data_IF_094608074961
#
_entry.id   IF_094608074961
#
_cell.length_a   1.000
_cell.length_b   1.000
_cell.length_c   1.000
_cell.angle_alpha   90.00
_cell.angle_beta   90.00
_cell.angle_gamma   90.00
#
_symmetry.space_group_name_H-M   'P 1'
#
loop_
_entity.id
_entity.type
_entity.pdbx_description
1 polymer ?
#
# COMPACT_ATOMS: atom_id res chain seq x y z
N UNK A 1 25.22 19.83 -9.18
CA UNK A 1 24.50 19.70 -8.11
C UNK A 1 23.64 17.79 -8.31
N UNK A 2 22.84 18.61 -9.41
CA UNK A 2 21.88 17.52 -9.23
C UNK A 2 22.54 15.98 -9.91
N UNK A 3 23.57 15.88 -10.95
CA UNK A 3 24.39 14.87 -10.73
C UNK A 3 24.64 13.84 -9.82
N UNK A 4 25.26 14.59 -8.97
CA UNK A 4 26.33 13.81 -7.42
C UNK A 4 24.66 13.31 -6.68
N UNK A 5 23.31 13.70 -6.51
CA UNK A 5 22.64 13.08 -6.11
C UNK A 5 22.24 11.70 -6.52
N UNK A 6 22.40 11.33 -7.90
CA UNK A 6 22.10 10.51 -8.31
C UNK A 6 22.99 8.81 -8.17
N UNK A 7 24.22 9.71 -7.68
CA UNK A 7 25.66 8.69 -6.99
C UNK A 7 25.60 8.73 -5.70
N UNK A 8 24.72 9.23 -4.91
CA UNK A 8 24.82 9.12 -3.28
C UNK A 8 23.96 8.11 -2.78
N UNK A 9 24.72 7.67 -1.83
CA UNK A 9 24.25 6.44 -1.54
C UNK A 9 23.74 6.47 -0.14
N UNK A 10 22.31 6.68 0.61
CA UNK A 10 21.70 6.46 1.76
C UNK A 10 21.62 4.85 2.27
N UNK A 11 22.50 4.76 3.71
CA UNK A 11 22.34 3.19 4.37
C UNK A 11 22.30 3.66 5.72
N UNK A 12 20.79 3.06 5.87
CA UNK A 12 20.77 2.90 7.11
C UNK A 12 20.56 1.41 7.46
N UNK A 13 21.54 1.32 9.08
CA UNK A 13 21.79 0.15 9.87
C UNK A 13 21.22 0.16 10.89
N UNK A 14 21.17 1.17 11.54
CA UNK A 14 20.62 1.68 12.98
C UNK A 14 19.62 1.91 13.05
N UNK A 15 19.34 2.97 14.23
CA UNK A 15 17.94 3.06 14.94
C UNK A 15 17.97 4.73 14.62
N UNK A 16 17.03 4.95 13.48
CA UNK A 16 16.37 6.46 13.81
C UNK A 16 15.22 6.85 14.21
N UNK A 17 15.23 7.45 15.30
CA UNK A 17 13.59 8.12 15.78
C UNK A 17 13.18 9.46 15.43
N UNK A 18 12.18 9.88 15.34
CA UNK A 18 11.60 10.94 14.80
C UNK A 18 10.53 11.41 15.55
N UNK A 19 10.41 11.92 17.09
CA UNK A 19 9.28 11.55 17.59
C UNK A 19 8.38 13.16 17.07
N UNK A 20 7.39 13.06 17.05
CA UNK A 20 6.44 14.11 17.05
C UNK A 20 6.66 15.47 18.38
N UNK A 21 6.32 16.56 18.38
CA UNK A 21 6.44 17.61 19.67
C UNK A 21 5.18 18.46 19.49
N UNK A 22 4.24 18.36 20.30
CA UNK A 22 3.18 18.86 20.38
C UNK A 22 1.97 18.58 19.75
N UNK A 23 1.82 19.60 17.96
CA UNK A 23 1.11 19.24 17.23
C UNK A 23 1.69 18.71 15.45
N UNK A 24 3.01 19.04 16.15
CA UNK A 24 3.97 18.33 14.52
C UNK A 24 4.53 17.32 14.67
N UNK A 25 4.07 16.36 14.15
CA UNK A 25 4.66 14.96 13.94
C UNK A 25 6.00 14.93 13.09
N UNK A 26 6.33 13.70 13.77
CA UNK A 26 8.13 13.26 13.41
C UNK A 26 8.30 12.73 11.93
N UNK A 27 9.43 13.20 11.54
CA UNK A 27 9.66 13.28 10.03
C UNK A 27 11.07 12.30 10.01
N UNK A 28 11.22 11.83 9.04
CA UNK A 28 12.29 10.72 8.72
C UNK A 28 12.50 11.16 7.36
N UNK A 29 13.61 11.32 6.55
CA UNK A 29 13.42 11.57 5.12
C UNK A 29 15.01 10.47 4.65
N UNK A 30 14.85 9.11 4.05
CA UNK A 30 16.25 8.91 3.56
C UNK A 30 16.41 9.55 2.11
N UNK A 31 16.73 10.14 1.63
CA UNK A 31 16.63 10.71 -0.28
C UNK A 31 18.04 10.56 -0.49
N UNK A 32 18.33 9.35 -1.89
CA UNK A 32 19.81 9.75 -2.56
C UNK A 32 19.36 8.49 -4.27
N UNK A 33 20.54 8.62 -4.59
CA UNK A 33 20.07 7.44 -5.62
C UNK A 33 20.18 5.81 -5.54
N UNK A 34 20.89 5.77 -4.14
CA UNK A 34 20.52 4.33 -3.69
C UNK A 34 20.28 4.78 -2.42
N UNK A 35 18.93 4.45 -2.07
CA UNK A 35 18.79 4.13 -0.45
C UNK A 35 18.73 2.37 0.06
N UNK A 36 19.34 2.12 0.83
CA UNK A 36 19.49 0.84 1.69
C UNK A 36 18.90 1.35 3.16
N UNK A 37 17.60 0.41 3.66
CA UNK A 37 17.02 0.67 5.16
C UNK A 37 17.21 -1.30 5.41
N UNK A 38 18.15 -1.00 6.57
CA UNK A 38 17.66 -1.82 7.34
C UNK A 38 17.74 -0.95 8.70
N UNK A 39 17.73 -2.18 9.63
CA UNK A 39 17.86 -1.63 11.39
C UNK A 39 16.00 -0.91 11.54
N UNK A 40 16.38 0.13 11.96
CA UNK A 40 14.69 1.00 13.23
C UNK A 40 14.94 2.04 12.19
N UNK A 41 13.28 1.84 11.83
CA UNK A 41 12.95 3.28 11.94
C UNK A 41 11.49 4.16 12.40
N UNK A 42 11.61 4.99 13.02
CA UNK A 42 10.68 5.34 14.41
C UNK A 42 10.07 6.34 14.18
N UNK A 43 8.67 6.33 13.82
CA UNK A 43 8.01 7.75 13.46
C UNK A 43 7.00 8.15 13.92
N UNK A 44 6.69 8.02 15.00
CA UNK A 44 5.20 7.92 15.97
C UNK A 44 4.47 9.20 15.61
N UNK A 45 3.20 7.97 15.02
CA UNK A 45 2.30 8.89 14.56
C UNK A 45 2.62 10.49 13.32
N UNK A 46 3.66 10.29 12.77
CA UNK A 46 4.42 10.66 11.71
C UNK A 46 4.76 10.48 10.17
N UNK A 47 5.94 10.13 9.60
CA UNK A 47 5.90 10.42 8.48
C UNK A 47 7.14 9.82 8.20
N UNK A 48 7.54 8.45 7.81
CA UNK A 48 8.80 7.84 6.88
C UNK A 48 9.33 8.11 5.55
N UNK A 49 9.59 8.62 4.93
CA UNK A 49 10.00 8.91 3.23
C UNK A 49 11.64 8.13 2.93
N UNK A 50 11.08 7.30 1.99
CA UNK A 50 12.58 6.64 1.52
C UNK A 50 12.56 6.68 0.01
N UNK A 51 13.32 7.60 -0.51
CA UNK A 51 13.45 8.19 -2.12
C UNK A 51 14.54 7.83 -2.85
N UNK A 52 14.58 7.02 -3.47
CA UNK A 52 16.07 7.30 -4.56
C UNK A 52 15.40 6.38 -5.95
N UNK A 53 16.64 6.95 -6.87
CA UNK A 53 16.02 5.78 -7.86
C UNK A 53 16.38 4.32 -8.22
N UNK A 54 16.68 3.66 -6.67
CA UNK A 54 16.40 2.40 -6.14
C UNK A 54 16.60 2.46 -4.99
N UNK A 55 15.83 1.63 -4.27
CA UNK A 55 15.25 1.49 -2.91
C UNK A 55 15.60 0.20 -2.54
N UNK A 56 16.47 -0.36 -1.59
CA UNK A 56 16.51 -1.60 -1.25
C UNK A 56 16.14 -1.52 0.49
N UNK A 57 15.32 -2.83 0.88
CA UNK A 57 14.85 -2.45 2.25
C UNK A 57 15.69 -4.08 2.51
N UNK A 58 16.25 -4.62 3.78
CA UNK A 58 16.56 -5.10 4.46
C UNK A 58 15.22 -6.29 4.51
N UNK A 59 15.53 -7.54 5.21
CA UNK A 59 14.26 -8.61 5.76
C UNK A 59 13.88 -8.08 6.98
N UNK A 60 15.16 -7.89 7.70
CA UNK A 60 14.75 -7.46 9.24
C UNK A 60 14.77 -5.89 9.84
N UNK A 61 14.53 -4.75 8.35
CA UNK A 61 14.45 -3.54 8.74
C UNK A 61 12.99 -3.99 9.71
N UNK A 62 12.72 -2.90 10.88
CA UNK A 62 11.49 -2.49 11.06
C UNK A 62 11.02 -1.27 11.33
N UNK A 63 10.04 -0.69 10.42
CA UNK A 63 9.27 0.77 10.54
C UNK A 63 8.15 0.90 11.43
N UNK A 64 8.21 1.67 12.74
CA UNK A 64 6.97 2.03 13.64
C UNK A 64 6.77 3.19 13.62
N UNK A 65 5.23 3.45 12.90
CA UNK A 65 4.82 4.77 13.17
C UNK A 65 3.90 4.80 13.92
N UNK A 66 2.93 3.58 15.15
CA UNK A 66 2.08 4.04 15.73
C UNK A 66 2.41 4.83 16.73
N UNK A 67 1.52 6.02 17.57
CA UNK A 67 1.90 7.20 18.37
C UNK A 67 0.70 6.05 19.58
N UNK A 68 1.20 6.33 21.05
CA UNK A 68 0.00 6.25 21.93
C UNK A 68 -0.88 6.92 22.02
N UNK A 69 -1.05 8.00 21.08
CA UNK A 69 -2.54 8.61 20.52
C UNK A 69 -3.73 7.74 20.12
N UNK A 70 -2.97 6.72 19.06
CA UNK A 70 -3.75 6.04 18.22
C UNK A 70 -3.62 6.11 17.10
N UNK A 71 -2.97 7.27 16.68
CA UNK A 71 -2.64 7.86 15.21
C UNK A 71 -1.63 7.40 14.72
N UNK A 72 -1.18 6.18 13.62
CA UNK A 72 -0.62 5.31 12.64
C UNK A 72 -0.29 6.67 11.74
N UNK A 73 0.99 6.66 11.36
CA UNK A 73 1.70 7.55 10.28
C UNK A 73 1.70 7.15 9.02
N UNK A 74 2.71 7.14 8.05
CA UNK A 74 2.99 6.70 6.49
C UNK A 74 4.12 6.13 6.52
N UNK A 75 4.96 5.16 6.17
CA UNK A 75 5.95 4.72 5.51
C UNK A 75 5.99 5.35 3.85
N UNK A 76 6.24 6.16 3.12
CA UNK A 76 6.33 6.47 2.01
C UNK A 76 7.70 6.26 0.86
N UNK A 77 7.78 4.78 0.40
CA UNK A 77 8.56 4.52 -0.80
C UNK A 77 8.51 4.84 -2.17
N UNK A 78 9.46 5.79 -2.57
CA UNK A 78 9.36 6.72 -3.64
C UNK A 78 10.51 5.82 -4.75
N UNK A 79 10.43 4.81 -5.62
CA UNK A 79 11.76 4.57 -6.71
C UNK A 79 11.57 3.78 -7.99
N UNK A 80 11.78 4.05 -8.74
CA UNK A 80 11.71 3.21 -9.95
C UNK A 80 11.57 1.40 -9.88
N UNK A 81 11.82 1.35 -8.55
CA UNK A 81 12.19 -0.44 -8.26
C UNK A 81 11.08 -0.83 -7.04
N UNK A 82 9.87 -0.02 -7.04
CA UNK A 82 9.17 -0.22 -5.38
C UNK A 82 8.08 -1.25 -6.01
N UNK A 83 8.91 -2.51 -6.16
CA UNK A 83 8.26 -3.57 -6.25
C UNK A 83 8.20 -4.62 -5.16
N UNK A 84 7.26 -5.17 -4.87
CA UNK A 84 7.42 -6.63 -4.13
C UNK A 84 7.42 -7.82 -4.04
N UNK A 85 8.58 -8.53 -3.54
CA UNK A 85 8.95 -10.04 -4.17
C UNK A 85 9.40 -9.93 -5.37
N UNK A 86 10.05 -8.94 -6.14
CA UNK A 86 10.68 -8.84 -7.88
C UNK A 86 12.22 -8.84 -7.34
N UNK A 87 12.52 -9.61 -8.41
CA UNK A 87 14.22 -9.78 -8.36
C UNK A 87 14.56 -8.54 -8.27
N UNK A 88 14.37 -7.15 -8.28
CA UNK A 88 14.71 -5.79 -8.26
C UNK A 88 14.15 -5.25 -7.17
N UNK A 89 12.88 -5.70 -6.41
CA UNK A 89 12.14 -5.42 -5.99
C UNK A 89 12.63 -4.45 -4.56
N UNK A 90 11.97 -3.25 -3.89
CA UNK A 90 12.24 -2.57 -2.86
C UNK A 90 12.21 -3.41 -1.74
N UNK A 91 11.51 -4.35 -1.64
CA UNK A 91 10.82 -4.78 -0.64
C UNK A 91 10.33 -6.09 -0.74
N UNK A 92 10.45 -7.12 0.22
CA UNK A 92 9.68 -8.72 0.12
C UNK A 92 8.42 -8.53 1.02
N UNK A 93 7.48 -9.51 0.60
CA UNK A 93 6.01 -9.72 0.76
C UNK A 93 6.20 -10.17 2.68
N UNK A 94 7.10 -10.25 2.83
CA UNK A 94 6.90 -10.91 4.69
C UNK A 94 7.36 -9.50 5.29
N UNK A 95 8.10 -9.14 4.88
CA UNK A 95 8.55 -7.58 5.05
C UNK A 95 7.28 -6.69 5.40
N UNK A 96 6.77 -6.61 4.07
CA UNK A 96 5.67 -5.49 3.87
C UNK A 96 4.64 -6.06 4.85
N UNK A 97 4.89 -7.23 4.83
CA UNK A 97 3.37 -8.10 5.82
C UNK A 97 3.31 -7.62 7.44
N UNK A 98 4.39 -7.64 7.75
CA UNK A 98 4.90 -7.21 9.04
C UNK A 98 5.14 -5.47 9.27
N UNK A 99 5.41 -4.71 8.15
CA UNK A 99 5.08 -3.76 8.59
C UNK A 99 3.49 -2.80 8.72
N UNK A 100 3.23 -3.65 7.77
CA UNK A 100 1.75 -3.22 7.79
C UNK A 100 0.85 -3.38 9.48
N UNK A 101 1.62 -4.32 9.94
CA UNK A 101 1.18 -4.71 11.39
C UNK A 101 1.77 -3.20 12.38
N UNK A 102 2.27 -2.22 12.06
CA UNK A 102 2.57 -0.94 12.78
C UNK A 102 2.46 -0.02 12.03
N UNK A 103 2.35 -0.03 10.55
CA UNK A 103 2.77 1.38 9.89
C UNK A 103 1.71 1.45 8.70
N UNK A 104 0.63 2.39 8.15
CA UNK A 104 0.61 2.39 6.60
C UNK A 104 1.90 2.75 5.63
N UNK A 105 1.84 1.95 4.60
CA UNK A 105 2.83 1.76 3.29
C UNK A 105 2.17 2.29 2.48
N UNK A 106 2.82 3.22 1.96
CA UNK A 106 2.72 3.45 0.34
C UNK A 106 4.07 3.24 -0.53
N UNK A 107 4.01 2.40 -1.54
CA UNK A 107 4.74 1.99 -2.52
C UNK A 107 4.42 3.05 -4.06
N UNK A 108 5.84 3.62 -4.23
CA UNK A 108 5.32 4.56 -5.29
C UNK A 108 6.49 4.16 -6.44
N UNK A 109 5.97 3.51 -7.75
CA UNK A 109 7.11 3.20 -8.50
C UNK A 109 6.97 4.48 -9.25
N UNK A 110 8.25 5.28 -10.07
CA UNK A 110 8.54 6.50 -10.45
C UNK A 110 8.53 6.10 -11.55
N UNK A 111 8.94 4.82 -12.78
CA UNK A 111 9.86 4.76 -14.06
C UNK A 111 8.64 3.66 -14.19
N UNK A 112 7.58 2.89 -13.83
CA UNK A 112 6.87 1.38 -14.61
C UNK A 112 6.21 1.32 -13.82
N UNK A 113 5.59 -0.33 -13.80
CA UNK A 113 4.71 -0.78 -13.08
C UNK A 113 5.00 -1.17 -11.49
N UNK A 114 3.71 -1.00 -10.85
CA UNK A 114 3.75 -1.95 -9.33
C UNK A 114 3.80 -2.96 -9.72
N UNK A 115 4.62 -4.07 -9.03
CA UNK A 115 4.16 -5.62 -9.28
C UNK A 115 4.30 -5.84 -7.65
N UNK A 116 3.45 -6.97 -7.20
CA UNK A 116 3.08 -7.72 -6.01
C UNK A 116 3.17 -8.59 -6.29
N UNK A 117 4.47 -9.42 -6.24
CA UNK A 117 4.69 -10.59 -7.08
C UNK A 117 4.92 -11.89 -6.04
N UNK A 118 5.15 -11.60 -4.65
CA UNK A 118 4.58 -12.58 -3.12
C UNK A 118 3.58 -12.21 -2.02
N UNK A 119 2.87 -13.10 -1.76
CA UNK A 119 1.93 -13.00 -1.02
C UNK A 119 1.65 -12.11 0.29
N UNK A 120 0.81 -10.77 0.35
CA UNK A 120 0.99 -9.88 1.39
C UNK A 120 -0.43 -10.09 2.52
N UNK A 121 -0.36 -10.07 3.94
CA UNK A 121 -1.52 -10.55 4.64
C UNK A 121 -1.08 -10.05 6.16
N UNK A 122 -2.09 -9.27 6.41
CA UNK A 122 -2.30 -8.02 7.74
C UNK A 122 -3.30 -8.16 8.16
N UNK A 123 -2.90 -8.09 9.45
CA UNK A 123 -4.77 -8.01 10.68
C UNK A 123 -4.84 -6.72 11.38
N UNK A 124 -4.17 -6.01 10.85
CA UNK A 124 -4.37 -4.64 11.31
C UNK A 124 -5.34 -3.77 10.48
N UNK A 125 -5.55 -2.16 11.05
CA UNK A 125 -6.28 -1.30 10.55
C UNK A 125 -5.83 -0.74 9.16
N UNK A 126 -4.00 -1.11 9.45
CA UNK A 126 -3.34 -0.42 8.80
C UNK A 126 -3.25 -0.30 6.63
N UNK A 127 -3.27 1.08 6.12
CA UNK A 127 -3.36 0.90 4.67
C UNK A 127 -2.31 0.28 3.96
N UNK A 128 -3.00 -0.19 2.68
CA UNK A 128 -1.49 -0.20 1.73
C UNK A 128 -1.99 0.46 0.71
N UNK A 129 -1.12 1.49 0.17
CA UNK A 129 -1.67 2.27 -0.97
C UNK A 129 -0.30 2.02 -1.91
N UNK A 130 -0.53 1.88 -3.34
CA UNK A 130 0.48 1.36 -4.61
C UNK A 130 0.36 2.60 -5.63
N UNK A 131 0.71 2.52 -6.06
CA UNK A 131 0.53 3.76 -7.11
C UNK A 131 1.38 3.47 -7.99
N UNK A 132 1.52 3.29 -9.58
CA UNK A 132 2.27 3.40 -10.88
C UNK A 132 2.05 4.87 -11.51
N UNK A 133 2.75 5.36 -11.29
CA UNK A 133 3.40 7.06 -12.22
C UNK A 133 2.96 6.42 -13.72
N UNK A 134 3.42 5.61 -13.99
CA UNK A 134 3.69 5.44 -15.65
C UNK A 134 3.49 4.35 -16.55
N UNK A 135 2.78 3.15 -15.53
CA UNK A 135 2.03 2.20 -15.98
C UNK A 135 1.47 1.32 -15.30
N UNK A 136 0.70 0.05 -14.64
CA UNK A 136 0.13 -0.55 -14.45
C UNK A 136 0.26 -0.83 -12.58
N UNK A 137 -0.61 -1.44 -12.21
CA UNK A 137 -0.74 -1.84 -10.74
C UNK A 137 -0.99 -3.13 -11.21
N UNK A 138 -0.17 -4.33 -10.71
CA UNK A 138 -0.18 -5.69 -10.90
C UNK A 138 -0.38 -6.85 -9.67
N UNK A 139 -1.01 -7.07 -9.18
CA UNK A 139 -1.73 -8.15 -7.89
C UNK A 139 -1.26 -9.15 -8.41
N UNK A 140 -0.20 -10.22 -8.29
CA UNK A 140 0.07 -11.16 -8.84
C UNK A 140 -0.02 -12.51 -7.73
N UNK A 141 -0.22 -12.33 -6.62
CA UNK A 141 -0.39 -13.14 -5.82
C UNK A 141 -1.22 -12.38 -4.58
N UNK A 142 -1.73 -13.29 -3.42
CA UNK A 142 -2.70 -13.15 -2.72
C UNK A 142 -2.49 -11.53 -1.91
N UNK A 143 -3.43 -10.74 -1.95
CA UNK A 143 -3.30 -9.71 -0.98
C UNK A 143 -4.62 -9.94 0.18
N UNK A 144 -4.30 -9.96 0.88
CA UNK A 144 -5.30 -10.27 2.21
C UNK A 144 -4.96 -9.74 3.31
N UNK A 145 -6.33 -8.76 4.02
CA UNK A 145 -6.30 -8.37 4.94
C UNK A 145 -7.94 -8.52 5.75
N UNK A 146 -7.61 -8.51 7.17
CA UNK A 146 -8.66 -8.87 8.72
C UNK A 146 -8.92 -8.10 9.46
N UNK A 147 -8.28 -6.95 9.23
CA UNK A 147 -8.24 -5.99 10.26
C UNK A 147 -9.45 -5.02 9.83
N UNK A 148 -10.12 -4.30 10.55
CA UNK A 148 -11.35 -3.72 10.75
C UNK A 148 -10.93 -2.32 9.61
N UNK A 149 -11.52 -1.74 9.01
CA UNK A 149 -10.65 -0.73 8.58
C UNK A 149 -9.28 -0.93 7.36
N UNK A 150 -9.07 -2.23 7.47
CA UNK A 150 -7.76 -2.30 6.42
C UNK A 150 -8.80 -1.76 5.44
N UNK A 151 -7.51 -1.21 4.89
CA UNK A 151 -7.67 -0.82 3.04
C UNK A 151 -6.18 -0.84 2.18
N UNK A 152 -6.55 -1.50 1.17
CA UNK A 152 -6.18 -1.53 -0.34
C UNK A 152 -6.39 -0.30 -1.19
N UNK A 153 -5.64 0.64 -1.49
CA UNK A 153 -5.45 1.60 -2.64
C UNK A 153 -4.94 1.19 -3.93
N UNK A 154 -5.03 1.00 -4.80
CA UNK A 154 -4.14 0.85 -6.13
C UNK A 154 -4.33 1.97 -7.30
N UNK A 155 -3.28 2.89 -7.62
CA UNK A 155 -3.43 4.00 -8.87
C UNK A 155 -2.79 3.59 -9.45
N UNK A 156 -3.07 3.29 -10.93
CA UNK A 156 -2.75 2.93 -11.65
C UNK A 156 -2.69 3.85 -12.89
N UNK A 157 -1.43 4.69 -13.64
CA UNK A 157 -1.42 5.11 -14.98
C UNK A 157 -1.82 4.31 -15.58
N UNK A 158 -1.79 3.14 -16.22
CA UNK A 158 -2.36 2.34 -16.59
C UNK A 158 -3.38 1.55 -16.26
N UNK A 159 -3.36 0.10 -16.65
CA UNK A 159 -4.26 -0.66 -15.71
C UNK A 159 -4.14 -1.12 -14.38
N UNK A 160 -5.01 -1.52 -13.63
CA UNK A 160 -4.87 -2.42 -12.17
C UNK A 160 -5.58 -4.27 -12.92
N UNK A 161 -4.48 -4.81 -12.74
CA UNK A 161 -4.63 -6.23 -12.80
C UNK A 161 -4.75 -6.93 -11.61
N UNK A 162 -5.37 -8.01 -11.13
CA UNK A 162 -5.45 -8.65 -9.59
C UNK A 162 -5.49 -10.52 -10.44
N UNK A 163 -4.52 -10.95 -10.16
CA UNK A 163 -4.45 -12.43 -10.65
C UNK A 163 -3.93 -13.38 -9.77
N UNK A 164 -4.67 -12.74 -9.14
CA UNK A 164 -5.34 -13.72 -7.31
C UNK A 164 -5.74 -13.55 -6.70
N UNK A 165 -6.11 -13.76 -5.56
CA UNK A 165 -7.11 -13.51 -4.28
C UNK A 165 -6.17 -11.67 -3.66
N UNK A 166 -7.70 -11.25 -3.79
CA UNK A 166 -7.47 -10.01 -2.79
C UNK A 166 -8.89 -9.84 -2.26
N UNK A 167 -8.63 -9.94 -0.86
CA UNK A 167 -9.24 -10.33 0.13
C UNK A 167 -9.75 -9.06 1.13
N UNK A 168 -10.40 -8.41 1.64
CA UNK A 168 -10.25 -7.42 2.65
C UNK A 168 -11.88 -7.90 2.90
N UNK A 169 -11.49 -8.43 4.83
CA UNK A 169 -12.58 -8.83 5.29
C UNK A 169 -12.93 -8.44 6.43
N UNK A 170 -12.28 -7.61 7.11
CA UNK A 170 -12.44 -6.53 7.91
C UNK A 170 -13.49 -5.37 8.05
N UNK A 171 -14.43 -5.59 9.65
CA UNK A 171 -15.76 -4.26 9.07
C UNK A 171 -15.10 -3.51 8.78
N UNK A 172 -15.69 -2.46 7.79
CA UNK A 172 -15.23 -1.13 7.08
C UNK A 172 -13.76 -1.14 6.39
N UNK A 173 -13.28 -2.49 6.08
CA UNK A 173 -12.42 -2.22 5.58
C UNK A 173 -12.54 -1.60 3.73
N UNK A 174 -11.72 -1.10 3.28
CA UNK A 174 -11.81 -0.19 1.97
C UNK A 174 -11.06 -0.76 0.55
N UNK A 175 -11.90 -1.29 -0.43
CA UNK A 175 -11.04 -1.33 -1.82
C UNK A 175 -10.90 0.17 -2.17
N UNK A 176 -10.19 0.55 -3.25
CA UNK A 176 -9.87 1.87 -3.92
C UNK A 176 -8.87 1.32 -5.07
N UNK A 177 -9.78 1.26 -6.21
CA UNK A 177 -9.02 0.89 -7.56
C UNK A 177 -9.46 1.71 -8.66
N UNK A 178 -8.02 3.07 -8.12
CA UNK A 178 -8.15 4.09 -9.69
C UNK A 178 -7.10 3.77 -10.86
N UNK A 179 -7.96 3.56 -11.92
CA UNK A 179 -7.18 2.91 -13.29
C UNK A 179 -7.70 4.07 -13.99
N UNK A 180 -6.41 4.47 -15.36
CA UNK A 180 -6.54 5.47 -16.63
C UNK A 180 -7.16 4.46 -17.53
N UNK A 181 -7.25 3.03 -17.67
CA UNK A 181 -7.58 1.79 -18.28
C UNK A 181 -8.36 1.13 -18.04
N UNK A 182 -8.78 0.76 -16.86
CA UNK A 182 -9.39 -0.01 -16.20
C UNK A 182 -8.72 -0.64 -15.12
N UNK A 183 -9.55 -1.86 -14.80
CA UNK A 183 -9.20 -2.99 -14.22
C UNK A 183 -10.01 -4.29 -14.44
N UNK A 184 -8.71 -5.75 -14.11
CA UNK A 184 -9.42 -6.69 -14.88
C UNK A 184 -8.88 -8.11 -13.89
N UNK A 185 -9.60 -8.92 -13.83
CA UNK A 185 -9.17 -9.99 -13.01
C UNK A 185 -8.48 -11.28 -14.19
N UNK A 186 -6.79 -11.62 -14.41
CA UNK A 186 -6.69 -12.36 -15.42
C UNK A 186 -6.83 -13.94 -15.25
N UNK A 187 -6.36 -14.61 -14.42
CA UNK A 187 -6.93 -15.63 -13.68
C UNK A 187 -8.36 -16.56 -13.46
N UNK A 188 -8.43 -17.44 -13.36
CA UNK A 188 -9.52 -18.06 -12.69
C UNK A 188 -9.76 -18.24 -11.50
N UNK A 189 -8.66 -18.52 -10.49
CA UNK A 189 -8.62 -17.82 -9.11
C UNK A 189 -8.69 -16.51 -8.76
N UNK A 190 -8.33 -15.90 -9.35
CA UNK A 190 -8.64 -13.87 -9.37
C UNK A 190 -10.00 -13.50 -9.02
N UNK A 191 -9.87 -13.14 -7.90
CA UNK A 191 -11.17 -12.48 -7.67
C UNK A 191 -10.93 -11.47 -6.04
N UNK A 192 -11.80 -10.12 -6.33
CA UNK A 192 -12.05 -9.47 -4.87
C UNK A 192 -12.76 -10.04 -3.74
N UNK A 193 -12.68 -10.23 -2.67
CA UNK A 193 -13.28 -10.04 -2.12
C UNK A 193 -13.95 -9.26 -0.70
N UNK A 194 -14.73 -8.48 -0.65
CA UNK A 194 -15.04 -7.32 0.27
C UNK A 194 -16.34 -8.61 1.34
N UNK A 195 -15.89 -8.53 2.57
CA UNK A 195 -17.10 -9.87 3.17
C UNK A 195 -17.54 -8.86 4.83
N UNK A 196 -16.66 -8.04 5.08
CA UNK A 196 -17.00 -7.45 6.44
C UNK A 196 -17.89 -6.23 6.40
N UNK A 197 -19.00 -6.18 7.56
CA UNK A 197 -19.85 -5.06 7.55
C UNK A 197 -19.31 -3.82 7.16
N UNK A 198 -20.12 -3.22 6.48
CA UNK A 198 -19.76 -1.90 5.77
C UNK A 198 -18.58 -1.75 4.82
N UNK A 199 -17.97 -3.56 4.33
CA UNK A 199 -16.87 -2.86 3.63
C UNK A 199 -17.42 -1.76 2.77
N UNK A 200 -15.96 -1.10 1.90
CA UNK A 200 -16.60 -0.40 1.04
C UNK A 200 -15.69 -0.61 0.09
N UNK A 201 -16.40 0.12 -1.63
CA UNK A 201 -15.86 -0.04 -2.86
C UNK A 201 -16.05 1.19 -3.26
N UNK A 202 -14.45 1.75 -3.90
CA UNK A 202 -14.35 3.14 -4.75
C UNK A 202 -13.79 2.81 -5.95
N UNK A 203 -13.59 3.48 -7.38
CA UNK A 203 -13.40 3.31 -8.10
C UNK A 203 -13.52 4.74 -9.15
N UNK A 204 -12.48 5.22 -9.06
CA UNK A 204 -12.21 6.55 -10.05
C UNK A 204 -12.79 7.81 -9.58
N UNK A 205 -12.76 8.10 -8.34
CA UNK A 205 -13.70 9.12 -7.37
C UNK A 205 -14.97 8.78 -7.54
N UNK A 206 -15.51 7.74 -7.62
CA UNK A 206 -17.00 7.13 -7.32
C UNK A 206 -16.90 5.67 -6.28
N UNK A 207 -17.90 6.44 -5.17
CA UNK A 207 -18.78 4.79 -4.59
C UNK A 207 -19.67 4.13 -4.79
N UNK A 208 -19.60 3.01 -4.40
CA UNK A 208 -19.76 1.90 -5.06
C UNK A 208 -20.47 1.09 -3.79
N UNK A 209 -21.85 0.51 -3.55
CA UNK A 209 -22.21 0.27 -2.68
C UNK A 209 -22.36 -1.31 -2.78
N UNK A 210 -21.67 -2.14 -2.10
CA UNK A 210 -21.28 -3.65 -2.15
C UNK A 210 -22.38 -4.16 -1.58
N UNK A 211 -22.92 -5.40 -1.77
CA UNK A 211 -23.97 -6.00 -1.83
C UNK A 211 -23.54 -7.25 -0.94
N UNK A 212 -24.17 -7.63 0.35
CA UNK A 212 -23.91 -8.37 0.92
C UNK A 212 -25.19 -8.90 1.58
N UNK A 213 -26.35 -8.86 1.00
CA UNK A 213 -27.57 -9.22 1.50
C UNK A 213 -28.81 -9.30 0.74
N UNK A 214 -29.56 -9.42 0.89
CA UNK A 214 -31.01 -9.36 0.13
C UNK A 214 -31.69 -8.31 0.39
N UNK A 215 -31.25 -7.44 1.07
CA UNK A 215 -32.04 -5.91 1.59
C UNK A 215 -30.81 -4.89 0.53
N UNK A 216 -29.79 -5.44 0.12
CA UNK A 216 -28.67 -4.95 -0.62
C UNK A 216 -29.26 -5.15 -2.25
N UNK A 217 -29.72 -6.06 -2.46
CA UNK A 217 -30.22 -6.35 -3.94
C UNK A 217 -31.72 -5.94 -3.56
N UNK A 218 -31.91 -5.61 -2.89
CA UNK A 218 -33.82 -4.93 -3.36
C UNK A 218 -33.17 -3.38 -3.79
N UNK A 219 -32.34 -2.64 -3.48
CA UNK A 219 -31.78 -1.85 -3.42
C UNK A 219 -32.01 -1.53 -4.43
N UNK A 220 -31.08 -2.59 -5.25
CA UNK A 220 -30.33 -2.28 -6.86
C UNK A 220 -31.74 -1.69 -7.78
N UNK A 221 -32.83 -3.09 -7.36
CA UNK A 221 -34.28 -2.89 -8.36
C UNK A 221 -34.94 -1.23 -8.03
N UNK A 222 -34.54 -0.72 -6.95
CA UNK A 222 -35.05 0.23 -6.63
C UNK A 222 -34.78 1.59 -7.04
N UNK A 223 -32.89 1.12 -7.50
CA UNK A 223 -32.43 2.14 -7.77
C UNK A 223 -31.40 1.32 -9.15
N UNK A 224 -31.50 1.40 -10.39
CA UNK A 224 -31.12 0.80 -11.44
C UNK A 224 -29.95 1.66 -12.13
N UNK A 225 -29.83 2.80 -11.41
CA UNK A 225 -28.78 3.78 -11.81
C UNK A 225 -27.87 3.79 -10.84
N UNK A 226 -28.37 3.50 -9.64
CA UNK A 226 -27.06 3.38 -8.25
C UNK A 226 -25.46 2.53 -8.86
N UNK A 227 -24.86 2.86 -8.24
CA UNK A 227 -23.06 1.94 -8.44
C UNK A 227 -23.14 0.91 -7.24
N UNK A 228 -23.25 0.17 -7.97
CA UNK A 228 -23.02 -1.11 -7.10
C UNK A 228 -22.05 -2.17 -7.25
#
# INVERSE_FOLDING_TARGET
>A
AANGLLNAVVNNSGTIEAQGLGTRDGKIVLDGGLVQVAGTLNAAGGEVTTRGRQVKVAADAQVDTRSTSGRTGTWTIESANANVDNADGALGGQTLSRTLGTTNVALTNTSGDVTVDGAVNWTSDHTLALTSQHGDVALKQAVTASGAKASVKANAAGEIRVDDKLALTGEQAHLELNSAKGHRFTQDNASATLSGRNASFSSNGEAYQVIHDVAGLRNVDRDLKGRY
#
